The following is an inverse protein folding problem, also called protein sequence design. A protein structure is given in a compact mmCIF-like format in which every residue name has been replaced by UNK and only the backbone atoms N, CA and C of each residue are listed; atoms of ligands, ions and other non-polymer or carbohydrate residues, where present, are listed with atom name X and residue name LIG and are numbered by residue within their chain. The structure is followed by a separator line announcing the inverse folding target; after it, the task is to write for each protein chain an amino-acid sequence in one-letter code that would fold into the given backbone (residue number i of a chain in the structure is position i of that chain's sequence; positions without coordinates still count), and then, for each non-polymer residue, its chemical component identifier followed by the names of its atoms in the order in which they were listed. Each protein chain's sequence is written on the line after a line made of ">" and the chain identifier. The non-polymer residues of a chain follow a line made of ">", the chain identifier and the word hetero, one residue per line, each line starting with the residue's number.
data_IF_902190261371
#
_entry.id   IF_902190261371
#
_cell.length_a   1.000
_cell.length_b   1.000
_cell.length_c   1.000
_cell.angle_alpha   90.00
_cell.angle_beta   90.00
_cell.angle_gamma   90.00
#
_symmetry.space_group_name_H-M   'P 1'
#
loop_
_entity.id
_entity.type
_entity.pdbx_description
1 polymer ?
#
# COMPACT_ATOMS: atom_id res chain seq x y z
N UNK A 1 -0.42 -40.26 -19.31
CA UNK A 1 -0.62 -39.61 -18.20
C UNK A 1 0.93 -38.68 -18.61
N UNK A 2 0.94 -37.57 -18.78
CA UNK A 2 1.64 -36.67 -18.84
C UNK A 2 2.11 -36.03 -17.39
N UNK A 3 3.47 -36.79 -16.09
CA UNK A 3 3.12 -35.92 -15.33
C UNK A 3 3.65 -34.38 -15.38
N UNK A 4 2.46 -33.20 -15.69
CA UNK A 4 3.18 -31.72 -15.19
C UNK A 4 4.48 -32.06 -14.24
N UNK A 5 5.44 -31.35 -14.70
CA UNK A 5 6.23 -31.21 -13.92
C UNK A 5 5.85 -29.95 -13.37
N UNK A 6 6.32 -30.53 -11.86
CA UNK A 6 6.05 -29.86 -10.55
C UNK A 6 7.40 -28.25 -10.79
N UNK A 7 6.66 -26.73 -10.58
CA UNK A 7 7.18 -25.68 -11.27
C UNK A 7 8.15 -25.44 -10.33
N UNK A 8 9.26 -24.54 -10.39
CA UNK A 8 10.12 -24.15 -9.58
C UNK A 8 9.62 -23.04 -8.51
N UNK A 9 8.18 -22.46 -8.87
CA UNK A 9 7.20 -21.70 -7.52
C UNK A 9 6.41 -22.39 -6.73
N UNK A 10 5.96 -23.62 -7.12
CA UNK A 10 5.23 -25.06 -6.79
C UNK A 10 6.06 -25.30 -5.31
N UNK A 11 7.44 -25.41 -5.45
CA UNK A 11 8.57 -26.03 -4.58
C UNK A 11 8.75 -24.79 -3.73
N UNK A 12 8.87 -23.32 -3.55
CA UNK A 12 9.26 -22.23 -3.07
C UNK A 12 8.17 -21.92 -2.19
N UNK A 13 6.92 -22.06 -2.71
CA UNK A 13 5.72 -21.34 -1.70
C UNK A 13 5.32 -22.26 -0.55
N UNK A 14 5.00 -21.60 0.39
CA UNK A 14 4.79 -22.73 1.55
C UNK A 14 3.01 -23.20 1.18
N UNK A 15 3.06 -24.78 2.08
CA UNK A 15 1.43 -24.75 1.77
C UNK A 15 0.13 -23.52 2.25
N UNK A 16 0.75 -22.97 3.30
CA UNK A 16 -0.19 -21.84 3.69
C UNK A 16 0.31 -20.34 3.22
N UNK A 17 0.59 -20.20 1.76
CA UNK A 17 0.91 -18.97 1.11
C UNK A 17 -0.25 -18.74 0.31
N UNK A 18 -0.76 -16.94 0.40
CA UNK A 18 -1.74 -16.65 0.01
C UNK A 18 -1.30 -16.26 -1.68
N UNK A 19 0.25 -16.19 -1.80
CA UNK A 19 0.75 -16.13 -3.21
C UNK A 19 1.09 -17.33 -3.95
N UNK A 20 0.54 -17.67 -5.23
CA UNK A 20 -0.23 -18.43 -5.86
C UNK A 20 1.56 -19.03 -6.62
N UNK A 21 2.34 -17.91 -6.29
CA UNK A 21 3.74 -18.31 -6.66
C UNK A 21 4.67 -17.15 -5.84
N UNK A 22 6.29 -18.08 -5.97
CA UNK A 22 7.15 -17.06 -5.58
C UNK A 22 7.78 -16.00 -6.45
N UNK A 23 7.48 -15.08 -5.67
CA UNK A 23 7.77 -13.63 -6.56
C UNK A 23 9.73 -13.87 -6.58
N UNK A 24 10.51 -13.67 -7.62
CA UNK A 24 11.83 -13.66 -7.60
C UNK A 24 12.50 -12.09 -7.70
N UNK A 25 11.42 -11.36 -8.31
CA UNK A 25 11.52 -9.98 -8.29
C UNK A 25 10.38 -8.79 -8.37
N UNK A 26 10.39 -7.63 -8.50
CA UNK A 26 9.50 -6.67 -8.39
C UNK A 26 10.02 -5.37 -9.24
N UNK A 27 9.38 -4.70 -9.83
CA UNK A 27 9.70 -3.46 -10.70
C UNK A 27 8.16 -3.02 -11.58
N UNK A 28 8.52 -1.48 -10.76
CA UNK A 28 7.49 -0.74 -10.85
C UNK A 28 5.79 -1.51 -11.03
N UNK A 29 5.30 -1.38 -11.96
CA UNK A 29 4.02 -2.19 -11.90
C UNK A 29 3.59 -3.81 -11.90
N UNK A 30 5.29 -4.65 -11.73
CA UNK A 30 5.17 -5.35 -12.37
C UNK A 30 5.72 -6.58 -11.03
N UNK A 31 5.64 -7.86 -10.89
CA UNK A 31 6.13 -9.10 -10.88
C UNK A 31 6.94 -10.35 -11.77
N UNK A 32 7.81 -10.72 -11.06
CA UNK A 32 8.40 -11.61 -12.09
C UNK A 32 8.85 -12.44 -11.11
N UNK A 33 8.24 -13.97 -11.23
CA UNK A 33 8.59 -15.19 -10.37
C UNK A 33 9.72 -15.72 -10.97
N UNK A 34 9.72 -17.53 -10.52
CA UNK A 34 10.77 -18.11 -10.79
C UNK A 34 10.80 -19.00 -11.38
N UNK A 35 9.49 -19.26 -12.18
CA UNK A 35 8.91 -19.55 -13.49
C UNK A 35 9.04 -18.82 -14.96
N UNK A 36 9.65 -17.65 -14.75
CA UNK A 36 9.76 -16.39 -15.54
C UNK A 36 8.60 -16.12 -15.93
N UNK A 37 7.42 -16.16 -15.41
CA UNK A 37 6.35 -15.52 -15.44
C UNK A 37 5.99 -14.18 -15.70
N UNK A 38 5.76 -13.09 -16.02
CA UNK A 38 5.92 -11.71 -15.97
C UNK A 38 4.04 -11.58 -15.30
N UNK A 39 3.62 -11.13 -14.41
CA UNK A 39 2.76 -10.54 -13.86
C UNK A 39 2.41 -8.93 -13.81
N UNK A 40 1.06 -8.64 -14.38
CA UNK A 40 0.93 -7.14 -14.08
C UNK A 40 0.26 -7.05 -12.56
N UNK A 41 0.57 -6.06 -11.70
CA UNK A 41 0.54 -6.30 -10.41
C UNK A 41 -0.72 -5.18 -10.34
N UNK A 42 -1.99 -5.71 -9.58
CA UNK A 42 -2.78 -4.39 -9.21
C UNK A 42 -3.24 -5.21 -7.56
N UNK A 43 -2.55 -5.96 -7.21
CA UNK A 43 -2.42 -5.84 -5.98
C UNK A 43 -1.35 -4.56 -5.05
N UNK A 44 -0.60 -4.93 -5.79
CA UNK A 44 0.65 -3.36 -4.85
C UNK A 44 1.34 -3.39 -3.98
N UNK A 45 1.48 -4.64 -2.94
CA UNK A 45 0.85 -5.43 -1.50
C UNK A 45 0.14 -3.81 -1.03
N UNK A 46 -1.36 -4.40 -1.43
CA UNK A 46 -2.72 -3.41 -0.89
C UNK A 46 -2.49 -2.15 -0.91
N UNK A 47 -2.05 -1.81 -1.82
CA UNK A 47 -1.45 0.17 -2.16
C UNK A 47 0.01 -0.15 -2.13
N UNK A 48 0.47 -0.61 -0.99
CA UNK A 48 1.70 0.10 -0.44
C UNK A 48 3.04 0.38 -1.06
N UNK A 49 2.46 0.23 -2.57
CA UNK A 49 4.04 0.57 -3.58
C UNK A 49 3.29 1.24 -4.34
N UNK A 50 2.38 2.42 -4.13
CA UNK A 50 1.51 2.95 -4.74
C UNK A 50 2.70 4.01 -5.87
N UNK A 51 3.41 4.41 -6.10
CA UNK A 51 4.70 4.67 -6.66
C UNK A 51 5.05 3.44 -7.63
N UNK A 52 5.18 2.12 -7.77
CA UNK A 52 5.33 0.90 -8.12
C UNK A 52 6.92 0.37 -7.22
N UNK A 53 6.70 -0.57 -7.29
CA UNK A 53 8.16 -1.64 -6.87
C UNK A 53 9.50 -1.11 -7.25
N UNK A 54 10.29 -0.88 -6.37
CA UNK A 54 11.60 -0.55 -6.79
C UNK A 54 12.01 1.19 -7.24
N UNK A 55 10.88 1.74 -7.07
CA UNK A 55 11.03 3.03 -7.11
C UNK A 55 12.52 4.01 -7.01
N UNK A 56 13.07 5.00 -7.91
CA UNK A 56 14.34 4.70 -8.04
C UNK A 56 14.66 5.95 -6.89
N UNK A 57 13.93 7.08 -6.61
CA UNK A 57 14.47 7.46 -5.73
C UNK A 57 13.75 7.37 -4.54
N UNK A 58 12.93 5.91 -4.10
CA UNK A 58 12.54 5.37 -2.69
C UNK A 58 14.60 4.83 -2.71
N UNK A 59 14.42 3.82 -3.50
CA UNK A 59 15.87 2.82 -3.41
C UNK A 59 16.74 3.81 -3.46
N UNK A 60 17.21 4.93 -3.69
CA UNK A 60 18.40 6.11 -3.17
C UNK A 60 17.99 6.38 -1.57
N UNK A 61 16.68 7.08 -1.74
CA UNK A 61 16.95 7.71 -0.20
C UNK A 61 17.21 6.71 0.70
N UNK A 62 16.34 5.48 0.82
CA UNK A 62 16.75 4.00 1.68
C UNK A 62 18.56 3.23 1.68
N UNK A 63 19.17 3.47 0.34
CA UNK A 63 20.76 3.20 0.45
C UNK A 63 21.02 4.34 0.97
N UNK A 64 20.76 5.85 1.06
CA UNK A 64 21.82 7.14 1.44
C UNK A 64 21.67 6.86 3.23
N UNK A 65 20.06 6.60 2.92
CA UNK A 65 20.01 6.36 4.95
C UNK A 65 20.73 5.24 5.35
N UNK A 66 20.27 4.05 5.09
CA UNK A 66 21.82 2.92 5.42
C UNK A 66 23.18 3.22 5.86
N UNK A 67 23.70 4.52 4.55
CA UNK A 67 24.87 4.62 5.35
C UNK A 67 24.95 5.82 6.51
N UNK A 68 23.99 6.22 7.15
CA UNK A 68 23.88 7.37 8.11
C UNK A 68 23.43 6.16 9.57
N UNK A 69 22.72 4.94 9.66
CA UNK A 69 22.48 4.55 10.67
C UNK A 69 21.24 4.07 10.41
N UNK A 70 20.74 2.74 10.85
CA UNK A 70 19.39 2.57 10.24
C UNK A 70 18.36 2.75 10.96
N UNK A 71 18.43 2.69 12.29
CA UNK A 71 17.63 2.94 13.82
C UNK A 71 18.49 3.91 14.73
N UNK A 72 17.66 5.10 15.20
CA UNK A 72 17.94 6.07 16.26
C UNK A 72 17.07 6.03 16.80
N UNK A 73 16.57 5.84 18.23
CA UNK A 73 15.66 5.80 19.15
C UNK A 73 15.56 7.54 19.80
N UNK A 74 16.20 8.29 18.57
CA UNK A 74 16.15 9.82 18.78
C UNK A 74 15.33 10.53 18.05
N UNK A 75 14.58 11.63 18.03
CA UNK A 75 14.45 12.74 17.33
C UNK A 75 15.08 13.35 16.41
N UNK A 76 14.89 13.42 15.32
CA UNK A 76 15.53 13.63 14.15
C UNK A 76 15.27 14.62 13.51
N UNK A 77 15.56 15.80 12.69
CA UNK A 77 14.94 16.97 11.70
C UNK A 77 14.48 16.00 10.29
N UNK A 78 14.74 14.79 10.16
CA UNK A 78 14.14 14.02 9.51
C UNK A 78 12.85 13.25 9.70
N UNK A 79 12.69 13.20 10.85
CA UNK A 79 11.11 12.56 11.88
C UNK A 79 10.55 14.25 11.89
N UNK A 80 11.15 15.55 12.24
CA UNK A 80 9.90 16.07 12.24
C UNK A 80 9.73 17.03 10.62
N UNK A 81 10.34 16.92 9.83
CA UNK A 81 10.20 16.91 8.72
C UNK A 81 9.03 16.47 7.76
N UNK A 82 9.02 14.93 8.01
CA UNK A 82 7.88 14.38 7.68
C UNK A 82 6.20 14.37 8.31
N UNK A 83 6.63 14.53 10.11
CA UNK A 83 5.57 15.10 10.46
C UNK A 83 4.97 16.67 9.90
N UNK A 84 5.85 17.34 9.49
CA UNK A 84 5.18 18.63 9.69
C UNK A 84 4.58 18.04 7.93
N UNK A 85 5.13 17.50 6.92
CA UNK A 85 4.45 17.63 5.36
C UNK A 85 2.93 16.66 5.54
N UNK A 86 3.15 15.60 6.93
CA UNK A 86 1.56 14.78 6.84
C UNK A 86 0.83 15.65 7.37
N UNK A 87 1.07 16.35 8.58
CA UNK A 87 -0.29 18.02 9.08
C UNK A 87 -0.49 18.60 8.11
N UNK A 88 0.57 19.11 7.66
CA UNK A 88 -0.13 19.68 6.16
C UNK A 88 -1.16 19.03 4.99
N UNK A 89 -0.26 17.95 4.57
CA UNK A 89 -0.97 17.17 3.76
C UNK A 89 -2.55 17.03 4.08
N UNK A 90 -2.96 16.65 5.58
CA UNK A 90 -4.17 15.67 5.84
C UNK A 90 -4.45 17.03 7.01
N UNK A 91 -4.14 17.82 7.03
CA UNK A 91 -4.52 18.72 8.27
C UNK A 91 -5.14 18.61 9.12
N UNK A 92 -3.45 17.60 9.84
CA UNK A 92 -4.09 17.32 11.15
C UNK A 92 -3.19 17.99 12.68
N UNK A 93 -3.22 18.02 13.26
CA UNK A 93 -2.65 19.28 14.61
C UNK A 93 -1.28 18.56 14.78
N UNK A 94 -1.47 16.83 15.12
CA UNK A 94 -0.03 16.20 15.31
C UNK A 94 0.22 15.13 14.49
N UNK A 95 1.37 14.75 14.23
CA UNK A 95 1.91 13.83 13.90
C UNK A 95 3.08 12.77 14.41
N UNK A 96 2.18 11.17 14.37
CA UNK A 96 3.44 10.35 15.44
C UNK A 96 3.44 8.87 14.81
N UNK A 97 4.51 8.25 15.02
CA UNK A 97 4.98 7.17 14.13
C UNK A 97 4.77 6.10 15.40
N UNK A 98 4.61 4.96 15.06
CA UNK A 98 4.14 3.32 15.37
C UNK A 98 4.68 2.67 14.66
N UNK A 99 6.24 1.56 15.16
CA UNK A 99 6.32 0.73 14.36
C UNK A 99 5.46 -0.56 13.92
N UNK A 100 3.81 -0.88 14.49
CA UNK A 100 3.45 -2.00 14.98
C UNK A 100 1.77 -1.74 15.49
N UNK A 101 0.63 -2.64 15.10
CA UNK A 101 -0.29 -2.14 15.68
C UNK A 101 -0.59 -2.22 16.91
N UNK A 102 0.00 -3.04 17.43
CA UNK A 102 0.21 -3.69 18.94
C UNK A 102 0.74 -2.57 19.79
N UNK A 103 2.11 -2.15 19.34
CA UNK A 103 2.55 -0.48 19.46
C UNK A 103 1.31 0.53 19.77
N UNK A 104 0.94 0.59 18.93
CA UNK A 104 -0.15 1.53 19.09
C UNK A 104 -1.31 1.05 19.37
N UNK A 105 -1.83 -0.32 19.73
CA UNK A 105 -3.34 -0.61 20.58
C UNK A 105 -2.68 -0.06 21.92
N UNK A 106 -1.26 -0.71 22.37
CA UNK A 106 -0.91 -0.54 23.56
C UNK A 106 -1.15 1.14 24.29
N UNK A 107 -0.64 1.59 23.39
CA UNK A 107 -0.30 3.10 23.75
C UNK A 107 -1.94 3.71 23.88
N UNK A 108 -3.07 3.51 22.81
CA UNK A 108 -4.39 4.12 23.15
C UNK A 108 -5.06 3.41 24.29
N UNK A 109 -4.54 2.03 24.81
CA UNK A 109 -5.19 1.44 25.77
C UNK A 109 -4.81 2.46 26.87
N UNK A 110 -3.62 2.70 26.90
CA UNK A 110 -3.07 3.57 28.17
C UNK A 110 -3.45 4.67 28.26
N UNK A 111 -4.18 5.61 27.31
CA UNK A 111 -4.69 6.98 27.07
C UNK A 111 -5.99 6.91 27.37
N UNK A 112 -6.80 6.02 27.74
CA UNK A 112 -7.64 5.91 27.91
C UNK A 112 -9.06 6.02 26.75
N UNK A 113 -8.87 5.41 25.59
CA UNK A 113 -9.23 5.13 24.76
C UNK A 113 -9.80 4.07 24.07
N UNK A 114 -10.74 3.93 23.63
CA UNK A 114 -11.67 2.54 23.90
C UNK A 114 -11.41 1.78 22.47
N UNK A 115 -11.60 0.34 23.07
CA UNK A 115 -11.05 -0.63 21.80
C UNK A 115 -12.04 -0.29 20.71
N UNK A 116 -13.09 0.25 20.69
CA UNK A 116 -13.83 0.89 19.53
C UNK A 116 -13.27 1.60 18.63
N UNK A 117 -12.28 2.00 19.29
CA UNK A 117 -11.57 3.12 18.08
C UNK A 117 -10.62 2.86 17.50
N UNK A 118 -10.44 1.31 17.62
CA UNK A 118 -9.55 0.06 17.35
C UNK A 118 -10.15 -0.53 15.99
N UNK A 119 -11.18 -1.10 16.69
CA UNK A 119 -11.91 -1.65 15.10
C UNK A 119 -12.15 -0.54 14.27
N UNK A 120 -12.37 0.76 14.42
CA UNK A 120 -13.14 2.04 13.64
C UNK A 120 -11.56 2.49 13.12
N UNK A 121 -10.22 2.31 13.65
CA UNK A 121 -9.10 2.62 12.64
C UNK A 121 -8.47 1.49 11.75
N UNK A 122 -9.14 0.22 12.21
CA UNK A 122 -8.93 -1.16 11.46
C UNK A 122 -9.91 -0.96 10.11
N UNK A 123 -10.86 -0.55 10.19
CA UNK A 123 -11.71 -0.05 8.62
C UNK A 123 -11.35 1.47 8.07
N UNK A 124 -10.55 2.46 8.82
CA UNK A 124 -10.46 3.74 8.16
C UNK A 124 -9.02 3.31 6.72
N UNK A 125 -9.16 2.42 6.25
CA UNK A 125 -8.62 2.61 4.61
C UNK A 125 -8.76 3.95 3.50
N UNK A 126 -9.55 4.68 4.40
CA UNK A 126 -9.96 6.09 2.99
C UNK A 126 -9.52 6.95 4.38
N UNK A 127 -8.85 7.85 3.44
CA UNK A 127 -8.89 9.96 3.80
C UNK A 127 -10.05 10.32 4.15
N UNK A 128 -10.93 9.27 5.36
CA UNK A 128 -12.05 10.57 6.07
C UNK A 128 -12.22 11.98 5.96
N UNK A 129 -12.78 12.94 5.08
CA UNK A 129 -13.14 14.13 5.68
C UNK A 129 -13.41 14.28 7.12
N UNK A 130 -12.78 14.24 8.17
CA UNK A 130 -12.70 14.99 9.82
C UNK A 130 -11.54 15.18 10.36
N UNK A 131 -11.51 16.60 10.96
CA UNK A 131 -10.76 16.76 11.80
C UNK A 131 -10.87 16.01 13.33
N UNK A 132 -11.65 15.01 13.31
CA UNK A 132 -11.61 14.73 14.73
C UNK A 132 -11.51 13.16 14.83
N UNK A 133 -10.84 12.40 14.40
CA UNK A 133 -10.56 11.14 14.04
C UNK A 133 -9.38 10.30 13.86
N UNK A 134 -8.37 9.35 14.43
CA UNK A 134 -7.30 9.03 14.27
C UNK A 134 -7.27 8.38 12.91
N UNK A 135 -6.54 8.95 11.85
CA UNK A 135 -6.44 8.30 10.68
C UNK A 135 -4.63 7.11 10.73
N UNK A 136 -5.30 6.20 10.40
CA UNK A 136 -4.30 5.20 10.14
C UNK A 136 -4.23 5.57 8.33
N UNK A 137 -2.69 6.05 8.08
CA UNK A 137 -2.44 5.96 6.84
C UNK A 137 -2.39 4.91 6.58
N UNK A 138 -2.98 4.36 5.31
CA UNK A 138 -2.99 3.29 4.84
C UNK A 138 -1.62 2.98 4.35
N UNK A 139 -1.34 1.64 4.22
CA UNK A 139 0.34 1.37 4.08
C UNK A 139 0.39 1.90 2.81
N UNK A 140 -0.67 2.22 1.70
CA UNK A 140 -0.36 2.93 0.48
C UNK A 140 0.90 3.97 0.45
N UNK A 141 0.85 4.64 1.70
CA UNK A 141 1.75 6.20 1.80
C UNK A 141 3.33 5.88 2.43
N UNK A 142 3.36 4.43 2.57
CA UNK A 142 4.36 4.31 3.96
C UNK A 142 5.00 2.46 2.68
N UNK A 143 6.17 2.87 1.81
CA UNK A 143 6.60 2.04 0.70
C UNK A 143 7.65 1.05 2.02
N UNK A 144 7.44 0.80 2.72
CA UNK A 144 7.89 -0.41 3.63
C UNK A 144 7.69 -0.44 4.93
N UNK A 145 6.53 0.07 5.65
CA UNK A 145 6.02 -0.29 6.62
C UNK A 145 4.69 -0.10 7.22
N UNK A 146 4.00 -0.85 7.88
CA UNK A 146 2.38 -1.20 7.96
C UNK A 146 2.42 -0.17 10.07
N UNK A 147 1.67 0.50 9.42
CA UNK A 147 1.23 1.60 10.79
C UNK A 147 2.21 2.58 10.88
N UNK A 148 1.18 3.79 10.31
CA UNK A 148 1.43 5.62 11.13
C UNK A 148 -0.06 5.65 11.53
N UNK A 149 -0.02 6.17 13.20
CA UNK A 149 -0.95 6.28 13.48
C UNK A 149 -1.25 7.48 14.54
N UNK A 150 -2.10 8.89 14.76
CA UNK A 150 -2.57 9.77 15.17
C UNK A 150 -3.65 9.67 15.27
N UNK A 151 -4.11 10.36 17.15
CA UNK A 151 -3.56 11.39 17.88
C UNK A 151 -4.38 11.50 19.26
N UNK A 152 -3.64 11.94 20.19
CA UNK A 152 -4.50 12.31 21.20
C UNK A 152 -4.22 14.30 21.10
N UNK A 153 -4.84 14.76 21.83
CA UNK A 153 -4.51 16.14 22.52
C UNK A 153 -3.41 16.14 23.85
N UNK A 154 -2.82 15.18 24.11
CA UNK A 154 -1.72 15.52 25.08
C UNK A 154 -0.35 14.96 24.71
N UNK A 155 0.35 15.85 25.67
CA UNK A 155 1.76 15.50 25.53
C UNK A 155 2.22 14.26 25.79
N UNK A 156 3.00 13.38 24.81
CA UNK A 156 3.73 12.30 24.59
C UNK A 156 4.99 11.61 24.57
N UNK A 157 5.09 12.57 25.72
CA UNK A 157 6.28 12.29 26.07
C UNK A 157 6.90 11.67 26.86
N UNK A 158 6.02 10.38 27.43
CA UNK A 158 6.19 8.58 27.53
C UNK A 158 6.54 7.61 26.22
N UNK A 159 6.53 7.93 25.24
CA UNK A 159 6.91 7.19 23.91
C UNK A 159 7.83 7.68 23.71
N UNK A 160 8.50 8.64 23.38
CA UNK A 160 9.68 9.03 22.45
C UNK A 160 10.76 8.19 22.12
N UNK A 161 10.97 6.82 23.23
CA UNK A 161 11.70 5.98 22.97
C UNK A 161 11.41 4.82 21.73
N UNK A 162 9.89 5.08 20.88
CA UNK A 162 9.73 3.95 20.21
C UNK A 162 11.24 3.85 18.62
N UNK A 163 11.78 3.19 18.34
CA UNK A 163 12.90 2.95 17.79
C UNK A 163 12.09 2.90 16.57
N UNK A 164 11.27 3.90 15.28
CA UNK A 164 11.44 4.60 13.81
C UNK A 164 12.22 4.53 13.34
N UNK A 165 12.46 3.35 12.91
CA UNK A 165 13.78 3.33 11.60
C UNK A 165 13.81 4.28 10.55
N UNK A 166 14.69 5.01 10.45
CA UNK A 166 15.33 5.95 9.49
C UNK A 166 15.03 5.84 8.32
N UNK A 167 14.71 4.76 7.92
CA UNK A 167 14.54 3.95 6.35
C UNK A 167 13.53 4.22 5.83
N UNK A 168 12.51 3.84 6.81
CA UNK A 168 10.81 4.22 7.04
C UNK A 168 10.28 5.71 6.68
N UNK A 169 10.89 6.74 7.19
CA UNK A 169 11.30 7.92 7.12
C UNK A 169 11.28 8.34 5.77
N UNK A 170 12.50 7.62 5.79
CA UNK A 170 13.05 8.22 3.88
C UNK A 170 12.38 7.81 2.82
N UNK A 171 11.48 6.58 3.38
CA UNK A 171 10.45 6.12 1.99
C UNK A 171 9.36 7.24 1.87
N UNK A 172 9.26 7.09 3.21
CA UNK A 172 7.57 7.73 3.14
C UNK A 172 7.95 9.25 2.58
N UNK A 173 8.51 10.29 3.17
CA UNK A 173 8.93 11.39 2.45
C UNK A 173 9.30 11.52 1.18
N UNK A 174 9.68 10.18 0.60
CA UNK A 174 10.04 10.75 -1.27
C UNK A 174 8.11 9.78 -1.79
N UNK A 175 7.89 9.50 -1.30
CA UNK A 175 6.21 9.23 -1.35
C UNK A 175 5.15 10.04 -1.44
N UNK A 176 5.47 10.79 -0.01
CA UNK A 176 4.86 12.08 -0.08
C UNK A 176 5.08 13.42 -1.23
N UNK A 177 6.29 13.19 -0.97
CA UNK A 177 6.81 14.41 -2.43
C UNK A 177 6.07 13.69 -3.74
N UNK A 178 6.27 12.91 -4.31
CA UNK A 178 6.17 12.16 -5.48
C UNK A 178 4.72 12.15 -5.21
N UNK A 179 3.44 12.14 -4.33
CA UNK A 179 2.28 11.23 -4.30
C UNK A 179 1.48 12.37 -5.07
N UNK A 180 1.01 12.48 -6.84
CA UNK A 180 0.15 13.17 -6.99
C UNK A 180 -1.15 12.77 -7.15
N UNK A 181 -2.17 13.32 -6.44
CA UNK A 181 -3.54 13.21 -6.69
C UNK A 181 -4.14 13.27 -8.02
N UNK A 182 -4.07 14.53 -8.35
CA UNK A 182 -4.76 15.10 -9.64
C UNK A 182 -3.49 13.63 -11.08
N UNK A 183 -2.74 13.31 -11.01
CA UNK A 183 -2.57 12.49 -12.15
C UNK A 183 -2.89 11.08 -11.82
N UNK A 184 -3.29 10.55 -10.72
CA UNK A 184 -4.47 8.90 -10.91
C UNK A 184 -6.18 9.68 -11.33
N UNK A 185 -6.20 10.51 -10.71
CA UNK A 185 -8.03 11.37 -11.27
C UNK A 185 -7.95 11.16 -12.77
N UNK A 186 -7.03 11.57 -13.50
CA UNK A 186 -6.99 11.68 -14.87
C UNK A 186 -6.51 10.44 -15.66
N UNK A 187 -5.93 10.07 -14.95
CA UNK A 187 -5.51 8.02 -15.13
C UNK A 187 -6.62 7.32 -15.48
N UNK A 188 -7.60 7.43 -14.14
CA UNK A 188 -9.02 6.78 -14.07
C UNK A 188 -9.92 7.66 -14.99
N UNK A 189 -9.92 9.20 -15.57
CA UNK A 189 -10.77 9.51 -15.98
C UNK A 189 -10.50 9.31 -17.56
N UNK A 190 -9.32 9.24 -17.71
CA UNK A 190 -8.78 8.76 -19.58
C UNK A 190 -8.81 7.63 -20.13
N UNK A 191 -8.56 6.57 -18.62
CA UNK A 191 -8.56 4.93 -18.97
C UNK A 191 -9.68 4.12 -18.29
N UNK A 192 -10.17 4.64 -17.15
CA UNK A 192 -10.83 3.36 -16.73
C UNK A 192 -12.46 3.84 -16.71
N UNK A 193 -12.47 5.11 -17.02
CA UNK A 193 -14.07 5.98 -17.30
C UNK A 193 -14.88 5.32 -18.30
N UNK A 194 -14.09 4.15 -19.52
CA UNK A 194 -15.05 3.96 -20.34
C UNK A 194 -15.82 2.63 -19.87
N UNK A 195 -15.20 2.05 -18.24
CA UNK A 195 -15.84 0.80 -17.44
C UNK A 195 -16.24 1.31 -16.30
N UNK A 196 -17.02 2.32 -15.81
CA UNK A 196 -17.71 3.08 -14.72
C UNK A 196 -18.74 2.00 -14.67
N UNK A 197 -18.86 1.31 -15.31
CA UNK A 197 -20.50 0.17 -15.26
C UNK A 197 -20.20 -0.64 -14.44
N UNK A 198 -18.37 -1.04 -14.56
CA UNK A 198 -18.08 -2.49 -13.82
C UNK A 198 -16.84 -2.02 -12.63
N UNK A 199 -17.04 -0.86 -12.94
CA UNK A 199 -15.83 -0.10 -11.80
C UNK A 199 -16.51 1.25 -10.99
N UNK A 200 -15.83 1.07 -9.68
CA UNK A 200 -16.08 2.41 -8.99
C UNK A 200 -14.59 3.11 -8.78
N UNK A 201 -14.21 4.52 -8.80
CA UNK A 201 -13.85 5.11 -8.82
C UNK A 201 -13.44 5.90 -7.06
N UNK A 202 -12.65 5.51 -6.70
CA UNK A 202 -12.77 5.14 -4.69
C UNK A 202 -11.21 6.62 -4.90
N UNK A 203 -10.79 7.34 -6.03
CA UNK A 203 -9.93 8.49 -6.07
C UNK A 203 -8.42 7.92 -5.28
N UNK A 204 -7.24 8.44 -5.89
CA UNK A 204 -6.23 8.09 -5.58
C UNK A 204 -5.79 7.35 -5.75
N UNK A 205 -5.66 6.66 -7.14
CA UNK A 205 -5.16 5.83 -8.31
C UNK A 205 -6.18 3.81 -7.45
N UNK A 206 -7.01 4.04 -6.52
CA UNK A 206 -7.95 3.13 -6.01
C UNK A 206 -9.44 2.80 -6.88
N UNK A 207 -9.43 1.12 -6.87
CA UNK A 207 -10.67 1.16 -7.71
C UNK A 207 -11.61 0.08 -6.98
N UNK A 208 -12.37 -0.19 -7.20
CA UNK A 208 -13.29 -1.68 -7.24
C UNK A 208 -13.93 -1.94 -7.79
N UNK A 209 -14.34 -3.36 -8.16
CA UNK A 209 -15.55 -3.76 -8.86
C UNK A 209 -16.94 -3.72 -8.49
N UNK A 210 -17.54 -3.55 -9.16
CA UNK A 210 -19.45 -3.06 -8.57
C UNK A 210 -19.87 -4.33 -8.66
N UNK A 211 -21.01 -4.52 -7.60
CA UNK A 211 -21.77 -5.23 -7.05
C UNK A 211 -22.20 -6.69 -7.81
N UNK A 212 -21.80 -8.07 -7.96
CA UNK A 212 -22.61 -9.14 -8.58
C UNK A 212 -21.16 -10.14 -8.58
N UNK A 213 -20.01 -8.99 -8.64
CA UNK A 213 -18.81 -9.92 -9.42
C UNK A 213 -18.16 -10.34 -7.81
N UNK A 214 -17.51 -11.38 -8.13
CA UNK A 214 -16.71 -12.23 -6.78
C UNK A 214 -15.61 -12.23 -7.21
N UNK A 215 -14.83 -11.60 -6.35
CA UNK A 215 -12.90 -11.01 -6.17
C UNK A 215 -12.51 -12.27 -6.36
N UNK A 216 -12.88 -13.31 -5.62
CA UNK A 216 -12.02 -14.56 -5.94
C UNK A 216 -12.31 -15.28 -7.57
N UNK A 217 -13.31 -15.48 -8.01
CA UNK A 217 -14.06 -15.54 -9.49
C UNK A 217 -12.70 -15.05 -10.40
N UNK A 218 -13.32 -13.91 -10.55
CA UNK A 218 -11.88 -13.03 -11.03
C UNK A 218 -10.63 -13.01 -11.06
N UNK A 219 -10.23 -13.21 -9.86
CA UNK A 219 -8.95 -13.31 -9.85
C UNK A 219 -8.01 -15.04 -10.40
N UNK A 220 -8.70 -15.88 -10.26
CA UNK A 220 -8.55 -16.55 -11.21
C UNK A 220 -8.37 -16.74 -12.53
N UNK A 221 -8.72 -15.32 -12.96
CA UNK A 221 -9.22 -15.43 -14.42
C UNK A 221 -8.17 -14.43 -15.25
N UNK A 222 -7.98 -13.34 -14.07
CA UNK A 222 -6.86 -12.38 -14.15
C UNK A 222 -5.39 -13.53 -14.24
N UNK A 223 -5.59 -14.17 -13.62
CA UNK A 223 -4.18 -15.17 -13.16
C UNK A 223 -3.60 -15.79 -14.23
N UNK A 224 -4.78 -16.67 -15.15
CA UNK A 224 -4.63 -17.15 -16.36
C UNK A 224 -3.94 -16.00 -17.01
N UNK A 225 -4.34 -14.88 -17.18
CA UNK A 225 -3.84 -13.75 -18.00
C UNK A 225 -2.82 -13.08 -17.94
N UNK A 226 -1.68 -13.44 -16.74
CA UNK A 226 -0.49 -12.91 -16.05
C UNK A 226 -1.06 -11.79 -15.19
N UNK A 227 -1.99 -11.39 -14.70
CA UNK A 227 -2.42 -9.95 -14.04
C UNK A 227 -2.67 -10.75 -12.71
N UNK A 228 -2.17 -10.21 -11.05
CA UNK A 228 -2.01 -10.68 -10.36
C UNK A 228 -2.98 -9.56 -9.19
N UNK A 229 -4.19 -10.23 -8.76
CA UNK A 229 -5.08 -9.46 -7.85
C UNK A 229 -5.18 -10.44 -6.63
N UNK A 230 -5.01 -10.41 -5.31
CA UNK A 230 -5.10 -11.25 -4.51
C UNK A 230 -6.52 -11.66 -4.52
N UNK A 231 -7.15 -13.05 -4.30
CA UNK A 231 -8.29 -13.23 -4.31
C UNK A 231 -9.73 -12.87 -3.44
N UNK A 232 -9.37 -12.61 -2.09
CA UNK A 232 -9.89 -11.02 -0.86
C UNK A 232 -10.29 -9.81 -1.50
N UNK A 233 -9.48 -9.61 -2.26
CA UNK A 233 -8.55 -7.61 -2.37
C UNK A 233 -10.42 -7.41 -3.35
N UNK A 234 -10.90 -6.83 -3.00
CA UNK A 234 -12.01 -5.95 -3.55
C UNK A 234 -11.90 -4.62 -4.04
N UNK A 235 -10.73 -3.99 -3.54
CA UNK A 235 -10.55 -2.43 -3.61
C UNK A 235 -8.86 -2.93 -4.60
N UNK A 236 -8.85 -2.58 -5.83
CA UNK A 236 -7.57 -2.44 -6.64
C UNK A 236 -6.62 -1.79 -6.71
N UNK A 237 -5.64 -1.60 -7.14
CA UNK A 237 -4.56 -0.47 -7.08
C UNK A 237 -3.50 0.35 -8.52
N UNK A 238 -3.60 1.27 -8.98
CA UNK A 238 -2.97 1.61 -9.66
C UNK A 238 -1.57 2.25 -9.14
N UNK A 239 -0.75 1.70 -9.90
CA UNK A 239 1.00 2.55 -9.75
C UNK A 239 1.12 3.54 -10.08
N UNK A 240 1.82 4.89 -9.38
CA UNK A 240 1.73 5.76 -10.51
C UNK A 240 2.28 6.29 -12.05
N UNK A 241 2.88 5.16 -12.04
CA UNK A 241 3.60 4.89 -13.79
C UNK A 241 2.87 3.54 -14.36
N UNK A 242 1.60 3.36 -13.72
CA UNK A 242 0.96 2.22 -14.28
C UNK A 242 0.44 2.81 -16.27
N UNK A 243 0.97 2.01 -16.77
CA UNK A 243 1.19 2.06 -18.59
C UNK A 243 -0.22 2.66 -18.84
N UNK A 244 -0.62 3.28 -19.83
CA UNK A 244 -2.05 2.64 -20.46
C UNK A 244 -2.13 1.13 -20.74
N UNK A 245 -1.93 0.70 -21.93
CA UNK A 245 -1.75 -0.69 -22.15
C UNK A 245 -2.01 -1.61 -21.20
N UNK A 246 -1.74 -1.58 -19.87
CA UNK A 246 -1.86 -2.47 -18.51
C UNK A 246 -3.20 -2.35 -18.16
N UNK A 247 -3.67 -1.27 -18.16
CA UNK A 247 -4.89 -1.01 -18.13
C UNK A 247 -6.14 -1.37 -19.15
N UNK A 248 -5.49 -0.90 -20.45
CA UNK A 248 -6.51 -1.46 -21.26
C UNK A 248 -6.78 -3.29 -21.64
N UNK A 249 -5.31 -3.36 -21.39
CA UNK A 249 -5.22 -5.29 -20.79
C UNK A 249 -5.92 -5.68 -19.59
N UNK A 250 -5.83 -5.27 -18.48
CA UNK A 250 -6.70 -5.51 -17.41
C UNK A 250 -8.17 -5.52 -17.94
N UNK A 251 -8.73 -4.32 -18.67
CA UNK A 251 -10.12 -4.33 -18.71
C UNK A 251 -10.54 -5.38 -19.83
N UNK A 252 -9.55 -5.40 -21.08
CA UNK A 252 -10.20 -6.64 -22.06
C UNK A 252 -10.21 -7.95 -21.44
N UNK A 253 -9.62 -8.14 -20.08
CA UNK A 253 -9.59 -9.61 -19.71
C UNK A 253 -11.09 -9.57 -18.75
N UNK A 254 -11.15 -8.58 -17.73
CA UNK A 254 -12.26 -8.17 -17.50
C UNK A 254 -13.61 -8.35 -18.31
N UNK A 255 -13.88 -8.17 -19.60
CA UNK A 255 -15.10 -7.61 -20.30
C UNK A 255 -15.06 -9.35 -20.75
N UNK A 256 -14.22 -10.41 -20.24
CA UNK A 256 -14.66 -11.43 -20.83
C UNK A 256 -15.24 -12.65 -19.94
N UNK A 257 -15.32 -11.73 -18.57
CA UNK A 257 -15.78 -12.70 -17.57
C UNK A 257 -16.88 -11.99 -17.26
#
# INVERSE_FOLDING_TARGET
>A
MIKKKQTVSAKLISENSFFPFAVRRARFSKLYDYDQNKFFDFCLFHGQVVLGYSHHSIRRALKNSLSRGFTNGYETHLTSKVKKMLQTLFHYPFVNFFHSKENLSAYLKLHHRSDEMLDKISSLRNPLSSSEKPLLLDASVSNAFPVLVLLSHENLAPFQDDPVSVLALESMKVVLEEYQKPFWEKTFDGLLKPFQRELENLGGGRFQLKSGIKAKEVSEKLFENCIFVHPEQEVFYLAQNTEPHQVKYLVKVLSKI
#
